data_IF_777099873920
#
_entry.id   IF_777099873920
#
_cell.length_a   1.000
_cell.length_b   1.000
_cell.length_c   1.000
_cell.angle_alpha   90.00
_cell.angle_beta   90.00
_cell.angle_gamma   90.00
#
_symmetry.space_group_name_H-M   'P 1'
#
loop_
_entity.id
_entity.type
_entity.pdbx_description
1 polymer ?
#
# COMPACT_ATOMS: atom_id res chain seq x y z
N UNK A 1 -13.91 0.27 1.17
CA UNK A 1 -14.77 1.50 0.41
C UNK A 1 -14.23 2.84 0.09
N UNK A 2 -15.40 3.77 -0.87
CA UNK A 2 -14.86 4.97 -0.84
C UNK A 2 -15.88 5.96 0.32
N UNK A 3 -15.14 6.15 1.07
CA UNK A 3 -16.06 6.52 2.46
C UNK A 3 -16.32 8.00 2.55
N UNK A 4 -15.24 9.17 1.42
CA UNK A 4 -15.96 10.36 1.50
C UNK A 4 -17.07 10.20 0.35
N UNK A 5 -17.45 9.57 -0.68
CA UNK A 5 -18.66 9.11 -1.30
C UNK A 5 -19.34 8.77 -0.69
N UNK A 6 -19.79 7.73 0.18
CA UNK A 6 -20.14 7.14 1.14
C UNK A 6 -20.67 7.96 2.14
N UNK A 7 -20.43 9.05 2.26
CA UNK A 7 -20.78 10.30 3.61
C UNK A 7 -21.62 11.11 2.47
N UNK A 8 -21.19 11.63 1.95
CA UNK A 8 -22.13 12.36 0.67
C UNK A 8 -23.12 11.68 0.61
N UNK A 9 -23.22 10.58 0.15
CA UNK A 9 -24.80 10.02 0.41
C UNK A 9 -25.66 9.89 1.16
N UNK A 10 -25.13 9.62 2.55
CA UNK A 10 -25.55 9.26 3.82
C UNK A 10 -26.42 11.08 3.76
N UNK A 11 -25.49 11.75 4.01
CA UNK A 11 -25.50 12.75 4.64
C UNK A 11 -26.90 13.70 3.67
N UNK A 12 -26.93 13.41 2.66
CA UNK A 12 -28.31 13.83 1.55
C UNK A 12 -29.38 12.88 2.32
N UNK A 13 -29.41 12.26 2.85
CA UNK A 13 -30.63 11.58 3.67
C UNK A 13 -31.98 12.21 2.61
N UNK A 14 -32.30 10.84 1.72
CA UNK A 14 -33.90 11.34 0.62
C UNK A 14 -33.47 12.69 0.34
N UNK A 15 -32.88 13.69 -0.05
CA UNK A 15 -32.91 15.17 -1.30
C UNK A 15 -31.74 14.68 -1.99
N UNK A 16 -31.68 15.46 -3.29
CA UNK A 16 -30.18 15.65 -4.20
C UNK A 16 -29.41 16.20 -3.35
N UNK A 17 -28.20 15.83 -4.23
CA UNK A 17 -26.76 16.53 -3.38
C UNK A 17 -26.88 17.92 -3.92
N UNK A 18 -26.62 18.90 -3.13
CA UNK A 18 -25.88 20.36 -3.93
C UNK A 18 -24.95 20.43 -4.59
N UNK A 19 -24.71 21.36 -5.18
CA UNK A 19 -23.29 21.51 -5.91
C UNK A 19 -22.03 21.33 -5.03
N UNK A 20 -22.16 21.89 -3.79
CA UNK A 20 -21.43 21.70 -2.87
C UNK A 20 -20.99 20.37 -2.16
N UNK A 21 -21.92 19.50 -2.03
CA UNK A 21 -22.06 18.16 -1.59
C UNK A 21 -21.21 17.20 -2.74
N UNK A 22 -21.40 17.72 -3.89
CA UNK A 22 -21.23 17.25 -5.37
C UNK A 22 -19.57 17.34 -5.35
N UNK A 23 -19.07 18.06 -5.26
CA UNK A 23 -17.68 18.02 -4.73
C UNK A 23 -16.50 16.63 -4.67
N UNK A 24 -16.63 15.72 -3.61
CA UNK A 24 -16.06 14.86 -3.73
C UNK A 24 -15.99 14.07 -4.91
N UNK A 25 -17.12 13.77 -5.51
CA UNK A 25 -17.18 13.51 -6.55
C UNK A 25 -16.59 13.71 -7.69
N UNK A 26 -16.04 14.93 -8.13
CA UNK A 26 -15.13 15.71 -8.86
C UNK A 26 -13.66 15.90 -8.60
N UNK A 27 -13.33 15.65 -7.44
CA UNK A 27 -12.21 15.26 -6.87
C UNK A 27 -11.93 13.78 -7.38
N UNK A 28 -13.00 12.93 -6.80
CA UNK A 28 -12.72 11.28 -7.61
C UNK A 28 -12.44 11.14 -8.68
N UNK A 29 -13.21 11.83 -9.85
CA UNK A 29 -12.73 11.69 -11.12
C UNK A 29 -11.59 11.99 -11.71
N UNK A 30 -11.27 13.46 -11.36
CA UNK A 30 -9.91 14.09 -11.08
C UNK A 30 -8.71 13.32 -11.09
N UNK A 31 -8.60 12.79 -10.08
CA UNK A 31 -7.62 12.06 -9.46
C UNK A 31 -8.02 10.48 -10.10
N UNK A 32 -8.88 9.99 -10.39
CA UNK A 32 -8.72 8.76 -10.81
C UNK A 32 -8.16 8.00 -11.51
N UNK A 33 -7.44 8.64 -12.98
CA UNK A 33 -6.71 8.19 -13.68
C UNK A 33 -5.34 7.97 -13.50
N UNK A 34 -4.56 8.94 -12.46
CA UNK A 34 -3.84 8.57 -11.46
C UNK A 34 -3.77 7.27 -10.84
N UNK A 35 -4.44 6.92 -10.32
CA UNK A 35 -5.06 5.54 -9.22
C UNK A 35 -5.11 4.30 -9.79
N UNK A 36 -5.97 4.48 -11.36
CA UNK A 36 -5.71 3.44 -12.08
C UNK A 36 -4.44 3.16 -12.88
N UNK A 37 -3.39 4.46 -12.82
CA UNK A 37 -2.29 4.11 -13.79
C UNK A 37 -1.49 3.44 -12.81
N UNK A 38 -1.31 3.86 -11.03
CA UNK A 38 -0.90 3.02 -10.17
C UNK A 38 -1.28 1.83 -10.24
N UNK A 39 -2.18 0.98 -10.22
CA UNK A 39 -2.98 -0.25 -10.05
C UNK A 39 -2.33 -0.65 -11.49
N UNK A 40 -2.35 -0.20 -12.46
CA UNK A 40 -1.69 -0.94 -13.26
C UNK A 40 -0.12 -1.52 -13.62
N UNK A 41 0.40 -0.36 -12.67
CA UNK A 41 2.26 -0.45 -12.71
C UNK A 41 2.64 -1.49 -12.29
N UNK A 42 1.65 -1.69 -10.82
CA UNK A 42 1.49 -2.90 -9.67
C UNK A 42 0.85 -4.14 -10.44
N UNK A 43 0.25 -4.30 -11.26
CA UNK A 43 -0.24 -5.17 -11.76
C UNK A 43 1.45 -5.57 -12.64
N UNK A 44 1.28 -4.49 -13.81
CA UNK A 44 2.16 -5.39 -14.79
C UNK A 44 3.95 -5.80 -14.07
N UNK A 45 4.22 -4.84 -13.07
CA UNK A 45 5.64 -4.30 -12.93
C UNK A 45 6.06 -4.73 -11.19
N UNK A 46 5.40 -4.95 -10.29
CA UNK A 46 5.08 -5.11 -8.50
C UNK A 46 5.91 -6.41 -8.36
N UNK A 47 6.03 -7.52 -9.30
CA UNK A 47 6.96 -8.73 -9.55
C UNK A 47 8.45 -8.20 -9.52
N UNK A 48 8.70 -7.54 -10.46
CA UNK A 48 9.86 -6.99 -10.46
C UNK A 48 10.44 -5.88 -9.30
N UNK A 49 9.45 -4.63 -8.87
CA UNK A 49 9.75 -4.43 -7.78
C UNK A 49 10.25 -5.12 -6.35
N UNK A 50 9.61 -6.20 -5.67
CA UNK A 50 9.68 -6.84 -5.14
C UNK A 50 10.90 -7.82 -5.69
N UNK A 51 11.23 -8.19 -6.34
CA UNK A 51 12.43 -9.31 -6.76
C UNK A 51 14.00 -8.35 -6.40
N UNK A 52 13.47 -7.15 -6.87
CA UNK A 52 14.98 -6.61 -7.13
C UNK A 52 14.62 -6.03 -5.44
N UNK A 53 13.96 -5.63 -4.94
CA UNK A 53 13.85 -5.44 -3.12
C UNK A 53 14.54 -6.41 -2.28
N UNK A 54 14.22 -7.85 -3.12
CA UNK A 54 14.56 -8.75 -2.45
C UNK A 54 15.98 -9.44 -2.50
N UNK A 55 16.35 -8.88 -3.75
CA UNK A 55 17.95 -9.38 -4.24
C UNK A 55 18.97 -7.96 -3.53
N UNK A 56 17.98 -7.15 -3.29
CA UNK A 56 18.85 -5.84 -2.31
C UNK A 56 18.90 -6.27 -0.68
N UNK A 57 17.91 -7.04 0.02
CA UNK A 57 18.22 -7.76 1.29
C UNK A 57 19.10 -8.71 1.31
N UNK A 58 19.15 -9.42 0.49
CA UNK A 58 20.42 -10.44 0.16
C UNK A 58 21.79 -10.20 0.29
N UNK A 59 22.20 -8.67 0.84
CA UNK A 59 23.08 -8.27 0.76
C UNK A 59 23.26 -7.24 1.68
N UNK A 60 22.32 -7.70 3.15
CA UNK A 60 21.96 -7.21 4.13
C UNK A 60 22.19 -7.98 5.25
N UNK A 61 22.38 -7.80 6.69
CA UNK A 61 22.58 -9.06 7.79
C UNK A 61 21.24 -9.68 7.86
N UNK A 62 20.29 -9.23 7.04
CA UNK A 62 18.78 -10.02 6.98
C UNK A 62 19.18 -11.11 6.14
N UNK A 63 19.94 -11.57 5.27
CA UNK A 63 19.74 -12.48 4.07
C UNK A 63 19.43 -13.95 4.32
N UNK A 64 19.48 -14.90 5.68
CA UNK A 64 18.93 -15.45 6.39
C UNK A 64 17.76 -15.90 6.13
N UNK A 65 16.77 -15.10 6.24
CA UNK A 65 15.56 -14.54 6.53
C UNK A 65 15.08 -15.27 4.63
N UNK A 66 15.56 -14.62 3.82
CA UNK A 66 15.23 -14.86 2.52
C UNK A 66 15.72 -16.50 2.38
N UNK A 67 16.70 -16.81 2.67
CA UNK A 67 17.23 -18.23 2.81
C UNK A 67 16.51 -19.19 3.34
N UNK A 68 15.46 -18.84 4.11
CA UNK A 68 14.37 -19.94 4.83
C UNK A 68 13.14 -19.84 4.11
N UNK A 69 13.17 -18.83 3.75
CA UNK A 69 11.30 -17.88 3.32
C UNK A 69 11.12 -17.46 2.36
N UNK A 70 12.01 -17.34 1.52
CA UNK A 70 12.09 -16.90 0.28
C UNK A 70 11.10 -16.59 -0.54
N UNK A 71 10.23 -17.42 -0.76
CA UNK A 71 8.94 -17.29 -1.57
C UNK A 71 7.99 -17.31 -0.57
N UNK A 72 7.38 -16.89 0.55
CA UNK A 72 7.04 -16.59 1.31
C UNK A 72 7.26 -14.73 1.28
N UNK A 73 8.15 -14.45 1.68
CA UNK A 73 8.68 -12.90 1.36
C UNK A 73 8.26 -12.42 0.50
N UNK A 74 8.36 -12.89 -1.00
CA UNK A 74 7.92 -12.64 -2.25
C UNK A 74 6.46 -12.58 -2.26
N UNK A 75 5.98 -13.83 -2.05
CA UNK A 75 4.44 -13.53 -1.79
C UNK A 75 3.86 -12.76 -1.10
N UNK A 76 4.16 -12.53 0.08
CA UNK A 76 3.66 -11.56 1.32
C UNK A 76 4.26 -10.14 0.72
N UNK A 77 5.42 -9.44 0.37
CA UNK A 77 5.64 -8.21 -0.47
C UNK A 77 4.71 -8.15 -1.86
N UNK A 78 4.47 -8.97 -2.25
CA UNK A 78 3.54 -8.83 -3.43
C UNK A 78 2.19 -8.54 -3.20
N UNK A 79 1.64 -9.42 -2.23
CA UNK A 79 0.24 -8.98 -1.43
C UNK A 79 0.05 -7.57 -0.81
N UNK A 80 1.37 -7.07 -0.38
CA UNK A 80 1.11 -5.77 0.12
C UNK A 80 1.17 -4.73 -0.75
N UNK A 81 1.95 -4.40 -2.26
CA UNK A 81 1.39 -3.75 -3.05
C UNK A 81 0.28 -4.03 -3.48
N UNK A 82 -0.34 -5.00 -3.75
CA UNK A 82 -1.47 -5.28 -4.48
C UNK A 82 -3.25 -4.92 -3.72
N UNK A 83 -2.87 -5.11 -2.22
CA UNK A 83 -3.53 -4.61 -1.28
C UNK A 83 -3.79 -2.70 -1.03
N UNK A 84 -2.39 -2.41 -1.04
CA UNK A 84 -1.84 -0.89 -1.58
C UNK A 84 -2.28 -0.12 -2.56
N UNK A 85 -2.41 -0.91 -3.51
CA UNK A 85 -2.60 -0.57 -4.68
C UNK A 85 -4.14 -0.62 -4.85
N UNK A 86 -4.97 -1.27 -4.59
CA UNK A 86 -6.16 -1.81 -4.14
C UNK A 86 -6.77 -0.56 -3.61
N UNK A 87 -6.34 -0.31 -2.31
CA UNK A 87 -6.69 1.28 -1.00
C UNK A 87 -6.79 2.22 -2.11
N UNK A 88 -5.81 2.45 -2.87
CA UNK A 88 -5.31 3.71 -3.59
C UNK A 88 -6.61 3.91 -4.55
N UNK A 89 -6.82 2.65 -5.60
CA UNK A 89 -7.42 2.86 -6.45
C UNK A 89 -9.00 2.77 -6.15
N UNK A 90 -9.54 2.33 -5.39
CA UNK A 90 -10.82 2.57 -4.30
C UNK A 90 -10.85 3.93 -3.44
N UNK A 91 -9.51 4.31 -3.24
CA UNK A 91 -9.64 5.64 -2.36
C UNK A 91 -10.72 4.97 -1.21
N UNK A 92 -9.78 4.35 -0.68
CA UNK A 92 -10.26 3.47 0.76
C UNK A 92 -9.02 3.44 1.73
N UNK A 93 -8.69 4.84 2.24
CA UNK A 93 -7.72 4.55 2.96
C UNK A 93 -8.06 3.69 4.60
N UNK A 94 -9.32 3.65 4.86
CA UNK A 94 -9.15 3.31 6.18
C UNK A 94 -9.59 1.72 5.68
N UNK A 95 -10.10 1.28 4.98
CA UNK A 95 -9.77 -0.55 4.88
C UNK A 95 -8.52 -1.09 4.73
N UNK A 96 -7.19 -0.44 4.01
CA UNK A 96 -6.30 0.04 4.57
C UNK A 96 -5.80 -0.44 5.41
N UNK A 97 -6.15 0.68 6.41
CA UNK A 97 -5.76 0.48 7.71
C UNK A 97 -6.08 -0.71 8.50
N UNK A 98 -7.35 -0.58 8.56
CA UNK A 98 -8.58 -1.95 9.66
C UNK A 98 -8.02 -2.83 9.23
N UNK A 99 -7.63 -3.42 8.05
CA UNK A 99 -8.38 -4.79 7.82
C UNK A 99 -6.92 -5.21 7.28
N UNK A 100 -5.86 -4.55 6.41
CA UNK A 100 -4.88 -4.99 6.03
C UNK A 100 -3.46 -4.60 6.86
N UNK A 101 -3.27 -3.19 7.21
CA UNK A 101 -1.75 -3.17 7.96
C UNK A 101 -1.84 -3.55 9.71
N UNK A 102 -3.01 -3.57 10.17
CA UNK A 102 -3.59 -4.55 11.35
C UNK A 102 -3.19 -5.51 11.61
N UNK A 103 -4.07 -6.52 10.49
CA UNK A 103 -3.63 -7.84 10.08
C UNK A 103 -2.42 -8.17 9.88
N UNK A 104 -1.24 -6.96 9.10
CA UNK A 104 -0.13 -7.89 8.92
C UNK A 104 0.96 -7.49 9.70
N UNK A 105 0.91 -6.37 10.61
CA UNK A 105 1.59 -6.06 12.41
C UNK A 105 1.62 -7.17 13.01
N UNK A 106 0.15 -7.98 13.11
CA UNK A 106 -0.25 -8.98 14.13
C UNK A 106 0.42 -9.99 14.03
N UNK A 107 0.36 -10.28 12.39
CA UNK A 107 1.48 -11.51 12.11
C UNK A 107 2.82 -11.74 12.02
N UNK A 108 3.30 -10.55 11.84
CA UNK A 108 4.73 -10.17 11.91
C UNK A 108 5.09 -10.44 12.94
N UNK A 109 4.93 -9.66 13.76
CA UNK A 109 4.67 -9.90 15.54
C UNK A 109 4.83 -11.04 16.05
N UNK A 110 3.88 -12.05 15.47
CA UNK A 110 3.74 -13.53 16.20
C UNK A 110 4.73 -14.23 15.46
N UNK A 111 5.36 -13.89 14.70
CA UNK A 111 6.54 -14.75 14.27
C UNK A 111 8.02 -13.77 14.42
N UNK A 112 7.92 -13.04 15.01
CA UNK A 112 9.04 -12.23 15.90
C UNK A 112 9.89 -12.04 14.71
N UNK A 113 9.71 -11.14 13.27
CA UNK A 113 10.15 -10.94 12.01
C UNK A 113 10.46 -9.67 11.98
N UNK A 114 10.01 -8.55 12.74
CA UNK A 114 9.42 -7.04 12.71
C UNK A 114 10.82 -6.66 12.04
N UNK A 115 12.17 -6.74 12.54
CA UNK A 115 13.29 -6.23 11.72
C UNK A 115 13.84 -6.56 10.06
N UNK A 116 13.71 -7.58 9.93
CA UNK A 116 13.65 -8.21 8.98
C UNK A 116 12.51 -7.60 7.48
N UNK A 117 11.75 -7.48 8.42
CA UNK A 117 10.55 -6.90 7.50
C UNK A 117 10.32 -5.39 7.23
N UNK A 118 10.85 -4.29 8.18
CA UNK A 118 10.97 -3.06 8.15
C UNK A 118 12.14 -3.27 7.07
N UNK A 119 13.42 -3.28 6.69
CA UNK A 119 14.28 -3.21 6.31
C UNK A 119 13.57 -4.04 5.13
N UNK A 120 13.03 -4.84 4.78
CA UNK A 120 12.77 -5.60 2.99
C UNK A 120 11.54 -4.16 2.46
N UNK A 121 10.60 -3.79 3.41
CA UNK A 121 9.58 -2.61 2.99
C UNK A 121 10.31 -1.64 2.92
N UNK A 122 11.66 -0.75 3.59
CA UNK A 122 12.44 0.01 3.08
C UNK A 122 12.99 -0.27 1.58
N UNK A 123 13.39 -1.38 1.47
CA UNK A 123 14.07 -1.23 0.95
C UNK A 123 12.62 -1.53 -1.15
N UNK A 124 12.34 -2.01 -0.67
CA UNK A 124 10.81 -1.83 -1.47
C UNK A 124 10.39 -0.27 -1.58
N UNK A 125 10.13 0.57 -0.51
CA UNK A 125 9.86 1.81 -0.57
C UNK A 125 10.79 2.69 -1.55
N UNK A 126 12.45 2.13 -1.24
CA UNK A 126 13.15 2.90 -2.29
C UNK A 126 13.12 2.50 -3.70
N UNK A 127 12.94 1.34 -3.91
CA UNK A 127 12.78 0.62 -5.46
C UNK A 127 11.63 1.29 -5.81
N UNK A 128 10.01 1.18 -5.38
CA UNK A 128 9.12 2.27 -5.62
C UNK A 128 9.68 3.65 -6.19
N UNK A 129 10.38 4.46 -4.99
CA UNK A 129 10.34 5.74 -5.82
C UNK A 129 11.08 6.20 -7.00
N UNK A 130 12.39 4.95 -6.97
CA UNK A 130 12.91 4.48 -8.22
C UNK A 130 12.86 4.46 -9.42
N UNK A 131 12.16 3.89 -9.28
CA UNK A 131 11.17 3.45 -10.74
C UNK A 131 10.21 3.63 -11.38
N UNK A 132 8.95 4.11 -10.25
CA UNK A 132 7.50 4.19 -10.86
C UNK A 132 7.70 5.65 -10.81
N UNK A 133 6.45 5.98 -11.97
CA UNK A 133 6.34 7.36 -12.27
C UNK A 133 6.17 8.14 -10.71
N UNK A 134 6.40 9.83 -10.70
CA UNK A 134 6.36 10.83 -9.50
C UNK A 134 4.95 10.37 -9.12
N UNK A 135 3.95 10.68 -9.82
CA UNK A 135 2.76 11.17 -8.95
C UNK A 135 1.78 9.79 -8.44
N UNK A 136 2.66 8.38 -9.27
CA UNK A 136 2.05 6.89 -8.75
C UNK A 136 2.99 6.66 -7.62
N UNK A 137 4.16 6.69 -7.57
CA UNK A 137 5.05 6.76 -6.65
C UNK A 137 4.84 7.34 -5.05
N UNK A 138 4.71 8.84 -5.20
CA UNK A 138 4.23 9.70 -4.09
C UNK A 138 2.51 9.40 -3.36
N UNK A 139 1.96 8.19 -4.21
CA UNK A 139 0.88 7.77 -3.60
C UNK A 139 0.96 6.57 -3.26
N UNK A 140 1.45 6.01 -3.73
CA UNK A 140 2.09 4.46 -2.79
C UNK A 140 3.60 4.62 -1.63
N UNK A 141 4.17 5.36 -1.82
CA UNK A 141 4.77 6.25 -0.62
C UNK A 141 4.36 6.43 0.51
N UNK A 142 2.67 6.88 0.54
CA UNK A 142 2.21 7.46 1.94
C UNK A 142 1.70 5.98 2.80
N UNK A 143 1.36 4.87 2.00
CA UNK A 143 1.20 3.79 2.72
C UNK A 143 2.15 3.09 3.13
N UNK A 144 3.36 3.18 2.00
CA UNK A 144 4.57 1.99 2.46
C UNK A 144 5.46 2.64 4.10
N UNK A 145 4.87 4.21 4.41
CA UNK A 145 5.36 4.78 5.43
C UNK A 145 4.29 4.09 6.41
N UNK A 146 2.79 4.40 6.21
CA UNK A 146 2.39 3.58 7.11
C UNK A 146 2.71 2.31 7.46
N UNK A 147 2.90 1.28 6.58
CA UNK A 147 3.19 0.25 7.17
C UNK A 147 4.69 0.02 7.81
N UNK A 148 5.60 0.47 7.28
CA UNK A 148 6.86 0.66 7.86
C UNK A 148 6.91 1.21 8.88
N UNK A 149 6.50 2.44 9.49
CA UNK A 149 6.00 3.09 11.05
C UNK A 149 5.41 2.22 11.85
N UNK A 150 4.17 1.18 11.52
CA UNK A 150 3.38 0.18 12.18
C UNK A 150 4.31 -0.76 12.31
N UNK A 151 5.07 -1.36 12.03
CA UNK A 151 5.88 -2.34 12.13
C UNK A 151 7.00 -2.19 12.64
N UNK A 152 7.38 -0.59 12.78
CA UNK A 152 8.64 -0.02 13.43
C UNK A 152 8.17 -0.15 14.98
N UNK A 153 7.03 0.46 15.61
CA UNK A 153 6.46 1.44 16.75
C UNK A 153 6.28 -0.26 17.39
N UNK A 154 5.32 -0.66 16.53
CA UNK A 154 4.29 -1.94 17.16
C UNK A 154 3.16 -1.69 18.24
N UNK A 155 2.94 -0.09 17.84
CA UNK A 155 1.60 0.42 18.29
C UNK A 155 0.46 0.54 17.68
#
# INVERSE_FOLDING_TARGET
MNNALLTSVQNADGRYLTDTELRPFNDMVEAFQTRMNLYSYVRDHGKDLVLNSLRRLMQTPHRQVLQEHGQQCQRDMMFTLEYISKGILLHDEDGFMEEYLVWMQNIIRAFNRQTACVVAYRLLKEEVRNTMPGDQSNLMMIYLDKLINALDTGI
#
